data_IF_503369591833
#
_entry.id   IF_503369591833
#
_cell.length_a   1.000
_cell.length_b   1.000
_cell.length_c   1.000
_cell.angle_alpha   90.00
_cell.angle_beta   90.00
_cell.angle_gamma   90.00
#
_symmetry.space_group_name_H-M   'P 1'
#
loop_
_entity.id
_entity.type
_entity.pdbx_description
1 polymer ?
#
# COMPACT_ATOMS: atom_id res chain seq x y z
N UNK A 1 -32.67 10.03 6.40
CA UNK A 1 -34.17 8.91 5.44
C UNK A 1 -32.65 7.70 4.98
N UNK A 2 -32.90 6.65 5.68
CA UNK A 2 -31.84 5.44 5.16
C UNK A 2 -32.76 4.86 3.78
N UNK A 3 -31.86 4.85 3.15
CA UNK A 3 -31.87 4.29 1.55
C UNK A 3 -32.25 2.56 2.01
N UNK A 4 -33.63 1.95 1.98
CA UNK A 4 -33.50 0.83 2.46
C UNK A 4 -33.06 -0.18 0.94
N UNK A 5 -31.87 -0.77 1.16
CA UNK A 5 -31.84 -1.72 -0.17
C UNK A 5 -32.53 -3.14 0.66
N UNK A 6 -33.78 -3.95 0.38
CA UNK A 6 -34.02 -4.81 0.63
C UNK A 6 -33.52 -6.11 -0.62
N UNK A 7 -33.05 -7.11 -0.12
CA UNK A 7 -32.89 -8.17 -0.47
C UNK A 7 -31.60 -7.76 -1.35
N UNK A 8 -30.79 -6.80 -1.13
CA UNK A 8 -29.69 -6.41 -1.67
C UNK A 8 -29.28 -6.31 -3.20
N UNK A 9 -30.34 -5.87 -3.88
CA UNK A 9 -30.47 -6.09 -5.39
C UNK A 9 -30.56 -4.84 -6.11
N UNK A 10 -30.03 -3.62 -5.22
CA UNK A 10 -29.33 -2.49 -6.03
C UNK A 10 -27.79 -2.37 -5.41
N UNK A 11 -27.64 -1.82 -6.86
CA UNK A 11 -25.86 -1.80 -6.45
C UNK A 11 -25.63 -0.32 -5.52
N UNK A 12 -24.41 -1.03 -4.64
CA UNK A 12 -24.01 0.32 -3.43
C UNK A 12 -22.62 -0.05 -4.17
N UNK A 13 -22.34 1.20 -4.52
CA UNK A 13 -20.74 0.88 -5.02
C UNK A 13 -20.38 2.69 -3.89
N UNK A 14 -19.29 2.42 -3.43
CA UNK A 14 -18.67 3.05 -2.66
C UNK A 14 -17.24 3.18 -2.88
N UNK A 15 -16.93 4.76 -3.13
CA UNK A 15 -15.56 5.46 -3.18
C UNK A 15 -14.31 5.13 -2.26
N UNK A 16 -13.20 4.61 -2.22
CA UNK A 16 -12.58 4.12 -0.95
C UNK A 16 -11.05 4.75 -1.13
N UNK A 17 -10.96 5.90 -1.95
CA UNK A 17 -9.63 6.40 -2.70
C UNK A 17 -9.22 7.00 -1.49
N UNK A 18 -10.35 7.64 -0.55
CA UNK A 18 -9.56 9.04 0.56
C UNK A 18 -9.27 7.88 1.58
N UNK A 19 -9.75 6.17 1.71
CA UNK A 19 -9.30 5.94 2.99
C UNK A 19 -7.94 5.07 2.61
N UNK A 20 -7.93 5.00 0.93
CA UNK A 20 -6.74 3.97 0.70
C UNK A 20 -5.36 4.90 0.69
N UNK A 21 -5.71 6.62 0.43
CA UNK A 21 -4.81 7.06 0.74
C UNK A 21 -4.34 7.61 2.32
N UNK A 22 -5.29 7.71 2.89
CA UNK A 22 -4.79 7.61 4.38
C UNK A 22 -4.51 6.08 4.78
N UNK A 23 -4.81 4.98 4.55
CA UNK A 23 -3.67 3.86 4.79
C UNK A 23 -2.19 3.59 4.54
N UNK A 24 -2.09 3.82 2.95
CA UNK A 24 -0.51 4.07 2.59
C UNK A 24 -0.27 5.09 2.97
N UNK A 25 -0.56 6.48 3.39
CA UNK A 25 0.35 7.28 4.14
C UNK A 25 0.96 6.96 5.42
N UNK A 26 -0.16 5.69 6.15
CA UNK A 26 0.68 5.18 7.42
C UNK A 26 1.11 4.04 7.07
N UNK A 27 1.29 3.48 6.18
CA UNK A 27 2.17 2.14 5.97
C UNK A 27 3.30 2.11 5.86
N UNK A 28 4.08 3.28 6.11
CA UNK A 28 5.29 3.40 6.45
C UNK A 28 5.45 3.19 7.60
N UNK A 29 4.63 3.50 8.85
CA UNK A 29 4.56 3.49 10.00
C UNK A 29 4.91 1.82 10.79
N UNK A 30 4.20 0.96 9.40
CA UNK A 30 3.67 -0.43 10.06
C UNK A 30 5.26 -1.15 9.55
N UNK A 31 5.74 -0.56 8.67
CA UNK A 31 7.39 -1.33 8.03
C UNK A 31 7.84 -1.18 8.57
N UNK A 32 8.46 -2.12 9.81
CA UNK A 32 9.86 -1.85 10.16
C UNK A 32 11.13 -1.63 9.82
N UNK A 33 12.03 -0.51 9.97
CA UNK A 33 13.08 -0.13 9.42
C UNK A 33 13.98 -1.40 9.26
N UNK A 34 14.83 -1.87 8.34
CA UNK A 34 15.51 -2.90 8.04
C UNK A 34 17.33 -2.30 8.18
N UNK A 35 17.85 -3.14 9.44
CA UNK A 35 19.65 -2.82 9.03
C UNK A 35 20.12 -4.47 8.29
N UNK A 36 20.80 -3.70 7.29
CA UNK A 36 21.52 -4.65 6.23
C UNK A 36 22.57 -5.30 7.07
N UNK A 37 22.55 -6.87 6.85
CA UNK A 37 23.07 -7.71 7.40
C UNK A 37 24.99 -8.12 7.38
N UNK A 38 25.53 -6.68 6.93
CA UNK A 38 26.77 -6.10 7.45
C UNK A 38 26.45 -5.39 8.42
N UNK A 39 25.69 -4.62 9.08
CA UNK A 39 25.19 -3.74 9.84
C UNK A 39 25.39 -2.37 9.71
N UNK A 40 25.94 -1.95 8.38
CA UNK A 40 26.66 -0.49 8.22
C UNK A 40 25.25 -0.06 7.50
N UNK A 41 24.23 -0.48 7.21
CA UNK A 41 23.45 0.60 6.35
C UNK A 41 21.87 0.23 7.52
N UNK A 42 21.27 1.33 7.63
CA UNK A 42 19.69 1.18 7.70
C UNK A 42 18.81 1.62 6.76
N UNK A 43 17.85 0.69 6.03
CA UNK A 43 17.03 1.32 5.42
C UNK A 43 15.19 0.99 5.70
N UNK A 44 14.82 2.51 5.25
CA UNK A 44 13.64 2.99 5.82
C UNK A 44 12.73 3.21 4.81
N UNK A 45 11.53 2.97 4.80
CA UNK A 45 10.37 3.22 4.13
C UNK A 45 9.96 4.57 4.77
N UNK A 46 9.85 6.19 3.93
CA UNK A 46 9.63 7.14 5.14
C UNK A 46 8.29 7.93 4.42
N UNK A 47 7.52 7.60 3.51
CA UNK A 47 6.38 7.91 3.13
C UNK A 47 5.65 7.59 1.97
N UNK A 48 4.47 8.17 1.69
CA UNK A 48 3.87 8.15 0.72
C UNK A 48 4.37 9.55 -0.08
N UNK A 49 4.67 9.32 -1.49
CA UNK A 49 4.64 10.87 -2.33
C UNK A 49 3.61 11.10 -3.56
N UNK A 50 2.86 10.05 -3.54
CA UNK A 50 1.76 10.31 -4.54
C UNK A 50 1.09 8.92 -4.81
N UNK A 51 -0.32 9.26 -5.08
CA UNK A 51 -0.82 7.62 -5.19
C UNK A 51 -2.09 8.41 -6.26
N UNK A 52 -2.13 7.76 -7.15
CA UNK A 52 -3.55 8.27 -8.55
C UNK A 52 -3.94 6.51 -8.71
N UNK A 53 -5.10 6.53 -9.24
CA UNK A 53 -5.92 5.68 -9.72
C UNK A 53 -7.26 5.38 -9.23
N UNK A 54 -7.84 4.37 -8.87
CA UNK A 54 -9.05 3.94 -8.06
C UNK A 54 -9.48 3.29 -7.49
N UNK A 55 -10.31 3.00 -6.50
CA UNK A 55 -10.33 2.52 -5.32
C UNK A 55 -12.57 2.38 -4.78
N UNK A 56 -12.68 0.89 -5.09
CA UNK A 56 -14.24 0.79 -4.83
C UNK A 56 -14.54 -0.34 -4.26
N UNK A 57 -15.37 -0.20 -3.22
CA UNK A 57 -15.81 -1.43 -2.30
C UNK A 57 -17.71 -1.18 -2.70
N UNK A 58 -17.79 -2.32 -2.98
CA UNK A 58 -19.45 -2.55 -3.56
C UNK A 58 -19.83 -4.07 -3.07
N UNK A 59 -20.90 -4.27 -3.01
CA UNK A 59 -22.23 -5.08 -2.64
C UNK A 59 -22.50 -5.70 -3.80
N UNK A 60 -22.59 -6.78 -4.07
CA UNK A 60 -23.35 -7.64 -5.23
C UNK A 60 -23.85 -8.97 -4.97
N UNK A 61 -24.95 -9.48 -4.60
CA UNK A 61 -25.59 -10.59 -4.62
C UNK A 61 -25.37 -10.70 -3.05
N UNK A 62 -25.38 -9.91 -2.09
CA UNK A 62 -24.99 -10.47 -0.55
C UNK A 62 -23.42 -10.75 -0.51
N UNK A 63 -22.61 -10.88 -1.44
CA UNK A 63 -21.00 -10.45 -0.75
C UNK A 63 -20.49 -8.99 -1.29
N UNK A 64 -19.70 -9.13 -0.69
CA UNK A 64 -18.81 -7.39 -0.65
C UNK A 64 -17.78 -7.72 -1.70
N UNK A 65 -16.85 -7.00 -2.72
CA UNK A 65 -16.29 -7.52 -3.41
C UNK A 65 -15.39 -5.96 -3.66
N UNK A 66 -14.58 -5.83 -4.05
CA UNK A 66 -13.51 -4.69 -4.24
C UNK A 66 -13.14 -4.95 -5.63
N UNK A 67 -12.77 -3.58 -6.06
CA UNK A 67 -11.84 -3.54 -7.23
C UNK A 67 -10.96 -2.05 -7.29
N UNK A 68 -9.70 -2.37 -6.89
CA UNK A 68 -8.83 -1.25 -6.96
C UNK A 68 -7.85 -0.89 -8.37
N UNK A 69 -7.59 -0.18 -8.74
CA UNK A 69 -6.14 -0.12 -9.44
C UNK A 69 -5.48 1.19 -8.85
N UNK A 70 -4.29 0.94 -8.74
CA UNK A 70 -3.31 2.25 -7.61
C UNK A 70 -2.22 2.06 -8.64
N UNK A 71 -1.49 3.21 -8.93
CA UNK A 71 -0.10 4.18 -9.21
C UNK A 71 0.47 4.37 -7.55
N UNK A 72 1.37 3.88 -7.14
CA UNK A 72 2.10 4.30 -5.65
C UNK A 72 3.51 4.56 -5.67
N UNK A 73 3.53 5.83 -5.37
CA UNK A 73 5.48 6.04 -5.39
C UNK A 73 5.15 6.31 -3.34
N UNK A 74 6.26 5.93 -3.01
CA UNK A 74 6.96 6.22 -1.98
C UNK A 74 8.05 6.78 -1.82
N UNK A 75 8.61 7.22 -1.17
CA UNK A 75 9.81 7.70 -0.82
C UNK A 75 10.64 7.10 0.43
N UNK A 76 11.74 6.12 0.29
CA UNK A 76 12.61 5.41 1.12
C UNK A 76 13.93 5.95 1.04
N UNK A 77 14.55 5.73 2.20
CA UNK A 77 15.78 6.30 2.60
C UNK A 77 17.14 5.24 3.01
N UNK A 78 18.09 5.55 2.56
CA UNK A 78 19.40 4.59 3.44
C UNK A 78 20.10 5.23 4.28
N UNK A 79 20.05 4.67 5.52
CA UNK A 79 20.73 5.74 6.23
C UNK A 79 21.95 4.89 7.04
N UNK A 80 23.61 5.53 7.20
CA UNK A 80 24.35 4.92 7.89
C UNK A 80 24.06 4.67 9.07
N UNK A 81 24.17 3.55 9.52
CA UNK A 81 23.35 2.74 10.95
C UNK A 81 24.28 3.61 12.53
N UNK A 82 25.52 3.82 12.39
CA UNK A 82 26.48 4.29 13.15
C UNK A 82 26.05 5.79 13.16
N UNK A 83 25.97 6.62 12.06
CA UNK A 83 25.58 7.85 12.57
C UNK A 83 24.46 8.52 12.05
N UNK A 84 23.54 7.54 12.02
CA UNK A 84 22.17 7.82 11.62
C UNK A 84 21.45 8.97 10.28
N UNK A 85 22.63 8.90 10.05
CA UNK A 85 23.12 10.22 8.46
C UNK A 85 22.83 9.39 7.46
N UNK A 86 21.55 10.15 6.44
CA UNK A 86 20.66 10.26 5.38
C UNK A 86 21.95 9.77 4.21
N UNK A 87 21.96 8.86 3.54
CA UNK A 87 23.40 8.72 2.67
C UNK A 87 22.70 8.60 1.13
N UNK A 88 21.54 7.66 1.24
CA UNK A 88 20.85 8.33 -0.32
C UNK A 88 19.35 8.14 0.24
N UNK A 89 18.60 8.99 -0.68
CA UNK A 89 17.34 8.99 -0.90
C UNK A 89 16.78 8.54 -2.31
N UNK A 90 15.78 8.01 -1.96
CA UNK A 90 15.43 7.18 -4.16
C UNK A 90 13.73 6.97 -3.22
N UNK A 91 13.27 6.51 -4.61
CA UNK A 91 11.55 5.97 -4.49
C UNK A 91 11.41 4.82 -5.12
N UNK A 92 10.08 4.35 -4.62
CA UNK A 92 9.94 2.89 -4.99
C UNK A 92 8.10 3.60 -5.32
N UNK A 93 8.31 2.78 -6.48
CA UNK A 93 7.37 2.78 -7.87
C UNK A 93 6.74 1.34 -7.97
N UNK A 94 5.19 1.34 -7.66
CA UNK A 94 4.50 0.19 -8.10
C UNK A 94 3.35 0.95 -8.73
N UNK A 95 3.87 0.85 -10.29
CA UNK A 95 2.85 1.45 -11.40
C UNK A 95 1.46 0.90 -11.42
N UNK A 96 1.06 -0.45 -11.20
CA UNK A 96 -0.31 -1.27 -11.57
C UNK A 96 -0.49 -1.86 -10.06
N UNK A 97 -0.88 -1.38 -8.99
CA UNK A 97 -1.58 -2.48 -7.78
C UNK A 97 -3.05 -2.84 -7.99
N UNK A 98 -3.00 -3.57 -8.11
CA UNK A 98 -4.50 -4.24 -8.60
C UNK A 98 -4.94 -5.54 -8.01
N UNK A 99 -6.58 -5.39 -7.69
CA UNK A 99 -7.15 -6.32 -7.15
C UNK A 99 -6.87 -7.85 -7.59
N UNK A 100 -6.54 -8.88 -6.94
CA UNK A 100 -6.46 -10.41 -6.76
C UNK A 100 -4.84 -10.49 -7.40
N UNK A 101 -4.40 -9.48 -7.25
CA UNK A 101 -2.76 -10.02 -7.81
C UNK A 101 -1.71 -9.58 -6.63
N UNK A 102 -0.90 -10.41 -6.28
CA UNK A 102 0.08 -10.75 -5.68
C UNK A 102 1.58 -10.16 -6.02
N UNK A 103 1.52 -10.51 -7.60
CA UNK A 103 3.01 -10.37 -8.29
C UNK A 103 3.02 -9.51 -9.38
N UNK A 104 2.55 -8.04 -8.59
CA UNK A 104 2.43 -7.13 -9.12
C UNK A 104 4.34 -6.19 -8.90
N UNK A 105 4.42 -5.31 -9.92
CA UNK A 105 5.92 -4.72 -10.41
C UNK A 105 6.28 -4.05 -9.23
N UNK A 106 7.39 -3.63 -8.33
CA UNK A 106 8.12 -2.89 -7.65
C UNK A 106 9.25 -1.87 -8.55
N UNK A 107 9.76 -0.99 -8.65
CA UNK A 107 10.35 -0.49 -9.29
C UNK A 107 11.26 0.50 -8.31
N UNK A 108 12.45 0.13 -7.57
CA UNK A 108 12.95 0.85 -6.78
C UNK A 108 14.02 2.11 -8.01
N UNK A 109 13.95 3.45 -7.48
CA UNK A 109 14.77 4.66 -8.22
C UNK A 109 15.57 5.35 -7.24
N UNK A 110 17.00 6.21 -7.82
CA UNK A 110 17.62 6.93 -7.32
C UNK A 110 18.57 5.87 -6.38
N UNK A 111 18.62 4.54 -5.83
CA UNK A 111 19.35 4.36 -4.89
C UNK A 111 20.95 4.04 -4.96
N UNK A 112 21.38 4.30 -5.89
CA UNK A 112 22.75 3.97 -6.64
C UNK A 112 23.46 2.80 -6.26
N UNK A 113 24.33 2.56 -5.67
CA UNK A 113 25.76 1.74 -4.72
C UNK A 113 24.53 0.83 -3.99
N UNK A 114 23.32 1.08 -3.36
CA UNK A 114 22.35 0.74 -2.19
C UNK A 114 21.06 0.02 -2.93
N UNK A 115 21.10 -0.10 -4.71
CA UNK A 115 20.09 -0.50 -4.93
C UNK A 115 19.53 -1.87 -4.52
N UNK A 116 20.93 -2.89 -4.30
CA UNK A 116 20.85 -4.26 -4.04
C UNK A 116 20.69 -4.53 -3.12
N UNK A 117 20.51 -3.43 -1.41
CA UNK A 117 19.81 -3.73 -0.01
C UNK A 117 18.58 -3.01 -0.24
N UNK A 118 18.07 -2.64 -0.86
CA UNK A 118 16.84 -1.91 -1.29
C UNK A 118 16.07 -3.11 -1.44
N UNK A 119 16.35 -4.07 -2.43
CA UNK A 119 15.72 -4.48 -3.41
C UNK A 119 15.64 -5.80 -2.43
N UNK A 120 16.44 -6.45 -1.48
CA UNK A 120 16.54 -7.61 -0.98
C UNK A 120 16.03 -7.48 0.69
N UNK A 121 16.22 -6.35 1.04
CA UNK A 121 15.83 -5.81 2.51
C UNK A 121 13.93 -5.25 2.80
N UNK A 122 13.71 -4.25 1.70
CA UNK A 122 12.73 -3.53 2.00
C UNK A 122 11.88 -4.00 0.75
N UNK A 123 11.93 -4.01 -0.12
CA UNK A 123 10.65 -4.72 -1.50
C UNK A 123 10.02 -5.84 -0.68
N UNK A 124 10.96 -6.81 0.09
CA UNK A 124 9.83 -8.36 0.51
C UNK A 124 8.55 -7.84 1.27
N UNK A 125 9.23 -7.08 2.07
CA UNK A 125 8.41 -6.40 3.47
C UNK A 125 7.33 -5.35 2.92
N UNK A 126 7.70 -4.64 2.25
CA UNK A 126 6.56 -3.65 1.40
C UNK A 126 5.59 -4.49 0.67
N UNK A 127 5.86 -5.40 -0.16
CA UNK A 127 5.13 -6.05 -0.76
C UNK A 127 4.37 -7.07 -0.01
N UNK A 128 4.64 -7.56 0.97
CA UNK A 128 4.17 -8.58 2.08
C UNK A 128 2.85 -7.86 2.30
N UNK A 129 3.13 -6.15 3.15
CA UNK A 129 2.34 -5.12 3.49
C UNK A 129 1.25 -5.03 2.60
N UNK A 130 1.38 -4.08 1.27
CA UNK A 130 0.61 -4.32 -0.15
C UNK A 130 -0.55 -5.44 -0.34
N UNK A 131 0.09 -6.53 -0.04
CA UNK A 131 -0.74 -7.97 -0.16
C UNK A 131 -1.87 -7.76 1.08
N UNK A 132 -1.54 -7.25 1.99
CA UNK A 132 -2.49 -7.01 3.07
C UNK A 132 -3.47 -5.82 2.78
N UNK A 133 -3.61 -5.14 1.96
CA UNK A 133 -4.13 -4.11 1.74
C UNK A 133 -5.91 -4.19 0.86
N UNK A 134 -5.43 -5.53 0.56
CA UNK A 134 -6.87 -5.76 -0.10
C UNK A 134 -7.82 -6.39 0.93
N UNK A 135 -7.09 -7.06 1.99
CA UNK A 135 -7.79 -7.71 3.18
C UNK A 135 -8.55 -7.00 3.95
N UNK A 136 -7.59 -5.81 3.78
CA UNK A 136 -8.10 -4.67 5.40
C UNK A 136 -9.30 -3.87 4.58
N UNK A 137 -9.01 -3.45 3.34
CA UNK A 137 -9.87 -3.21 2.80
C UNK A 137 -11.36 -3.49 2.72
N UNK A 138 -11.54 -5.02 2.29
CA UNK A 138 -13.07 -5.33 2.59
C UNK A 138 -13.18 -5.18 4.07
N UNK A 139 -12.61 -5.29 5.34
CA UNK A 139 -12.61 -5.64 6.56
C UNK A 139 -13.21 -4.16 7.00
N UNK A 140 -12.45 -3.11 6.83
CA UNK A 140 -13.03 -2.04 7.13
C UNK A 140 -13.98 -1.65 6.36
N UNK A 141 -14.49 -1.85 5.08
CA UNK A 141 -15.77 -1.02 4.32
C UNK A 141 -17.01 -2.17 4.04
N UNK A 142 -16.79 -3.40 4.75
CA UNK A 142 -17.33 -4.35 4.70
C UNK A 142 -19.29 -4.05 5.05
N UNK A 143 -18.93 -3.27 6.70
CA UNK A 143 -20.52 -2.71 7.69
C UNK A 143 -20.51 -2.25 6.76
N UNK A 144 -20.17 -0.92 5.90
CA UNK A 144 -20.68 0.28 5.54
C UNK A 144 -21.76 -0.03 4.15
N UNK A 145 -20.84 -1.00 3.51
CA UNK A 145 -22.16 -1.61 2.37
C UNK A 145 -23.21 -2.42 2.46
N UNK A 146 -22.87 -3.28 4.12
CA UNK A 146 -24.07 -4.01 4.33
C UNK A 146 -25.07 -3.25 5.08
N UNK A 147 -24.96 -2.45 5.65
CA UNK A 147 -25.95 -1.42 6.30
C UNK A 147 -27.08 -0.74 5.30
N UNK A 148 -26.51 -0.54 3.88
CA UNK A 148 -27.22 0.14 2.74
C UNK A 148 -28.13 -0.61 2.79
#
# INVERSE_FOLDING_TARGET
MVVLNPNNWHWVDKNTLPWTESYLQNLPASISSVVAPNGSYTVRLVKLESLTGDSHVSQRKGKVICYFDLNVQFVSQVLETEAETVVCEGKILVPELVHDETDFEIRPEGFGEHYGLITEQLLPSLRAALCKYQADLIEQHSQDVQQS
#
